data_IF_974078545106
#
_entry.id   IF_974078545106
#
_cell.length_a   1.000
_cell.length_b   1.000
_cell.length_c   1.000
_cell.angle_alpha   90.00
_cell.angle_beta   90.00
_cell.angle_gamma   90.00
#
_symmetry.space_group_name_H-M   'P 1'
#
loop_
_entity.id
_entity.type
_entity.pdbx_description
1 polymer ?
#
# COMPACT_ATOMS: atom_id res chain seq x y z
N UNK A 1 23.94 13.28 19.92
CA UNK A 1 23.93 12.08 18.64
C UNK A 1 25.51 11.95 18.14
N UNK A 2 26.31 12.70 17.77
CA UNK A 2 27.70 12.67 17.05
C UNK A 2 28.73 11.84 18.54
N UNK A 3 28.51 13.06 19.62
CA UNK A 3 29.11 12.46 20.81
C UNK A 3 28.94 11.00 21.89
N UNK A 4 27.80 10.57 21.04
CA UNK A 4 27.16 9.36 21.49
C UNK A 4 27.92 7.57 20.74
N UNK A 5 27.80 8.35 19.52
CA UNK A 5 28.56 7.49 18.30
C UNK A 5 29.93 7.26 18.79
N UNK A 6 30.77 8.50 19.01
CA UNK A 6 31.96 8.59 19.13
C UNK A 6 32.39 7.91 20.54
N UNK A 7 31.12 7.63 21.28
CA UNK A 7 31.50 6.79 22.59
C UNK A 7 31.39 5.49 22.07
N UNK A 8 30.61 5.31 21.78
CA UNK A 8 29.87 3.89 21.54
C UNK A 8 31.49 3.12 20.70
N UNK A 9 31.85 3.74 19.23
CA UNK A 9 33.00 3.57 18.76
C UNK A 9 34.52 3.01 19.74
N UNK A 10 34.30 4.29 20.75
CA UNK A 10 35.89 3.68 21.67
C UNK A 10 35.15 2.71 22.68
N UNK A 11 34.48 2.77 23.12
CA UNK A 11 34.07 1.53 24.09
C UNK A 11 34.18 0.35 23.72
N UNK A 12 33.16 0.07 22.49
CA UNK A 12 32.77 -1.13 22.22
C UNK A 12 33.74 -1.91 21.04
N UNK A 13 34.34 -1.58 20.22
CA UNK A 13 35.32 -2.12 19.74
C UNK A 13 36.59 -2.16 20.32
N UNK A 14 37.38 -3.19 20.11
CA UNK A 14 38.40 -3.84 19.79
C UNK A 14 39.63 -2.49 19.39
N UNK A 15 40.45 -2.06 20.48
CA UNK A 15 41.54 -1.02 20.21
C UNK A 15 41.70 -1.20 18.39
N UNK A 16 42.19 -2.47 18.14
CA UNK A 16 42.76 -2.18 17.11
C UNK A 16 41.63 -1.63 15.52
N UNK A 17 40.96 -2.11 16.09
CA UNK A 17 39.70 -1.64 14.97
C UNK A 17 39.30 0.31 14.90
N UNK A 18 39.65 0.88 16.65
CA UNK A 18 39.17 2.09 17.03
C UNK A 18 40.37 3.06 16.09
N UNK A 19 41.44 2.85 15.72
CA UNK A 19 42.33 3.91 14.36
C UNK A 19 41.53 3.36 12.87
N UNK A 20 41.26 2.16 12.35
CA UNK A 20 41.44 2.08 11.24
C UNK A 20 40.21 2.96 10.84
N UNK A 21 39.01 2.52 12.40
CA UNK A 21 37.36 2.99 11.91
C UNK A 21 37.71 4.43 12.01
N UNK A 22 38.02 4.50 13.32
CA UNK A 22 38.47 6.31 13.83
C UNK A 22 38.76 7.12 12.35
N UNK A 23 39.82 7.00 12.11
CA UNK A 23 40.29 7.61 10.27
C UNK A 23 39.08 7.60 9.34
N UNK A 24 38.61 6.41 9.19
CA UNK A 24 37.70 6.51 7.41
C UNK A 24 36.20 6.72 8.02
N UNK A 25 35.84 6.92 9.61
CA UNK A 25 34.59 7.34 9.68
C UNK A 25 34.26 8.67 9.93
N UNK A 26 34.25 9.39 8.99
CA UNK A 26 33.79 10.83 9.43
C UNK A 26 32.51 10.72 9.45
N UNK A 27 31.98 11.17 10.66
CA UNK A 27 30.86 10.86 10.85
C UNK A 27 29.92 11.94 10.91
N UNK A 28 30.43 12.94 10.44
CA UNK A 28 30.01 14.50 10.15
C UNK A 28 29.16 14.05 8.60
N UNK A 29 30.45 13.74 7.79
CA UNK A 29 30.31 13.56 6.63
C UNK A 29 28.83 12.47 6.18
N UNK A 30 29.07 11.39 7.11
CA UNK A 30 28.03 10.51 7.56
C UNK A 30 26.51 11.22 7.72
N UNK A 31 26.54 11.82 8.58
CA UNK A 31 25.30 12.34 9.10
C UNK A 31 24.82 13.45 7.77
N UNK A 32 25.79 13.89 7.60
CA UNK A 32 25.40 14.53 5.85
C UNK A 32 24.76 14.04 5.10
N UNK A 33 25.71 12.84 4.70
CA UNK A 33 25.07 12.29 3.69
C UNK A 33 24.06 11.70 3.83
N UNK A 34 23.66 11.14 4.75
CA UNK A 34 22.18 10.70 5.51
C UNK A 34 21.19 11.74 5.21
N UNK A 35 21.54 13.19 5.58
CA UNK A 35 20.32 14.22 5.08
C UNK A 35 20.09 14.53 3.51
N UNK A 36 21.10 14.36 3.18
CA UNK A 36 21.11 14.49 1.36
C UNK A 36 20.85 13.08 0.88
N UNK A 37 20.88 11.56 0.98
CA UNK A 37 20.47 10.80 0.38
C UNK A 37 20.05 9.45 1.27
N UNK A 38 18.69 9.14 1.79
CA UNK A 38 18.72 8.02 2.25
C UNK A 38 18.63 6.75 1.98
N UNK A 39 20.20 6.59 2.46
CA UNK A 39 20.91 5.22 1.42
C UNK A 39 21.96 5.16 1.17
N UNK A 40 22.34 6.59 1.08
CA UNK A 40 23.84 7.09 1.00
C UNK A 40 24.84 6.24 2.01
N UNK A 41 24.41 6.72 3.29
CA UNK A 41 24.91 6.70 4.78
C UNK A 41 25.48 5.04 4.88
N UNK A 42 24.27 4.30 4.71
CA UNK A 42 24.55 2.54 4.91
C UNK A 42 25.37 2.50 4.10
N UNK A 43 25.38 2.33 3.31
CA UNK A 43 26.30 2.12 2.29
C UNK A 43 27.58 2.46 2.29
N UNK A 44 27.74 3.75 2.91
CA UNK A 44 29.47 4.03 2.99
C UNK A 44 29.69 3.60 4.78
N UNK A 45 28.97 3.56 5.52
CA UNK A 45 29.12 3.02 6.57
C UNK A 45 29.13 1.42 6.75
N UNK A 46 28.59 0.69 5.74
CA UNK A 46 29.12 -0.72 5.34
C UNK A 46 30.42 -1.06 4.76
N UNK A 47 30.65 -0.38 3.81
CA UNK A 47 32.35 -0.02 2.91
C UNK A 47 33.38 0.17 3.99
N UNK A 48 32.86 1.18 5.07
CA UNK A 48 34.42 1.32 5.94
C UNK A 48 34.32 0.54 7.13
N UNK A 49 33.16 -0.35 7.14
CA UNK A 49 33.38 -1.30 8.21
C UNK A 49 34.05 -2.71 7.63
N UNK A 50 33.38 -3.02 6.20
CA UNK A 50 34.18 -3.92 5.48
C UNK A 50 35.77 -4.11 4.84
N UNK A 51 36.12 -2.49 5.10
CA UNK A 51 37.63 -2.04 4.78
C UNK A 51 37.99 -2.86 6.03
N UNK A 52 38.02 -2.35 6.98
CA UNK A 52 38.67 -2.32 8.79
C UNK A 52 38.69 -3.47 8.82
N UNK A 53 37.68 -4.70 7.92
CA UNK A 53 37.85 -6.14 8.38
C UNK A 53 38.87 -6.95 7.94
N UNK A 54 39.19 -6.02 6.84
CA UNK A 54 40.22 -6.61 5.45
C UNK A 54 41.31 -7.21 6.33
N UNK A 55 41.78 -7.98 6.64
CA UNK A 55 43.07 -8.24 6.85
C UNK A 55 43.05 -9.22 8.18
N UNK A 56 42.40 -8.81 9.06
CA UNK A 56 41.93 -8.67 10.83
C UNK A 56 41.00 -9.81 11.01
N UNK A 57 41.95 -10.91 11.27
CA UNK A 57 41.13 -12.14 11.80
C UNK A 57 40.54 -11.82 13.15
N UNK A 58 39.35 -11.74 12.92
CA UNK A 58 38.07 -11.55 14.97
C UNK A 58 38.13 -12.67 14.51
N UNK A 59 38.14 -12.64 16.40
CA UNK A 59 37.04 -14.02 16.87
C UNK A 59 35.60 -13.47 16.89
N UNK A 60 34.85 -14.27 17.16
CA UNK A 60 33.28 -14.00 17.03
C UNK A 60 32.89 -13.25 17.77
N UNK A 61 33.54 -13.12 18.84
CA UNK A 61 32.89 -12.32 19.91
C UNK A 61 33.55 -10.55 19.65
N UNK A 62 34.34 -10.69 18.90
CA UNK A 62 34.84 -9.17 18.43
C UNK A 62 33.80 -8.88 17.00
N UNK A 63 33.42 -9.81 16.21
CA UNK A 63 32.91 -9.76 14.89
C UNK A 63 31.19 -9.82 15.35
N UNK A 64 30.81 -10.09 16.92
CA UNK A 64 29.59 -9.70 17.51
C UNK A 64 29.28 -8.13 17.39
N UNK A 65 30.73 -7.70 18.45
CA UNK A 65 30.80 -6.55 19.12
C UNK A 65 31.14 -5.49 17.60
N UNK A 66 31.55 -6.06 16.65
CA UNK A 66 31.63 -4.66 15.67
C UNK A 66 30.11 -4.67 14.61
N UNK A 67 29.24 -5.92 14.68
CA UNK A 67 27.91 -5.91 14.13
C UNK A 67 27.85 -5.19 15.05
N UNK A 68 27.28 -5.21 16.25
CA UNK A 68 26.36 -4.57 17.27
C UNK A 68 26.70 -3.08 16.98
N UNK A 69 27.50 -2.29 16.84
CA UNK A 69 28.32 -1.02 16.76
C UNK A 69 28.11 -0.53 15.92
N UNK A 70 28.22 -1.30 14.21
CA UNK A 70 27.38 -1.07 13.13
C UNK A 70 26.42 -0.74 13.36
N UNK A 71 25.57 -1.62 13.18
CA UNK A 71 24.01 -1.22 13.14
C UNK A 71 23.44 -0.53 13.86
N UNK A 72 24.60 -0.11 15.50
CA UNK A 72 23.97 1.00 15.92
C UNK A 72 24.27 2.65 15.42
N UNK A 73 25.31 2.49 14.64
CA UNK A 73 25.84 3.78 13.41
C UNK A 73 24.77 4.39 12.61
N UNK A 74 24.48 2.89 11.93
CA UNK A 74 23.44 2.71 10.37
C UNK A 74 21.86 2.85 11.04
N UNK A 75 21.17 2.86 12.06
CA UNK A 75 20.35 3.13 13.10
C UNK A 75 20.04 4.60 13.09
N UNK A 76 20.91 5.22 14.03
CA UNK A 76 21.31 6.45 14.06
C UNK A 76 21.63 7.25 13.46
N UNK A 77 22.11 7.12 11.77
CA UNK A 77 22.39 7.46 10.35
C UNK A 77 20.90 7.61 10.02
N UNK A 78 20.30 6.64 9.81
CA UNK A 78 18.92 6.21 8.72
C UNK A 78 17.85 6.89 9.63
N UNK A 79 17.29 6.57 11.13
CA UNK A 79 16.56 7.06 11.87
C UNK A 79 16.87 8.35 13.21
N UNK A 80 15.13 9.15 13.31
CA UNK A 80 15.80 10.22 14.09
C UNK A 80 15.19 9.08 15.37
N UNK A 81 16.39 9.98 16.30
CA UNK A 81 16.71 9.56 17.83
C UNK A 81 15.52 10.58 19.03
N UNK A 82 14.47 9.80 19.20
CA UNK A 82 13.47 10.24 20.01
C UNK A 82 13.90 10.58 21.56
N UNK A 83 14.20 11.35 21.99
CA UNK A 83 14.71 11.43 23.30
C UNK A 83 13.71 11.83 24.13
N UNK A 84 13.15 11.43 25.20
CA UNK A 84 12.09 11.55 26.11
C UNK A 84 12.64 11.96 27.48
N UNK A 85 12.65 13.01 28.09
CA UNK A 85 12.89 13.37 29.56
C UNK A 85 12.04 12.99 29.93
N UNK A 86 12.27 11.86 30.81
CA UNK A 86 11.14 11.28 32.10
C UNK A 86 11.92 12.23 32.98
N UNK A 87 10.72 12.46 34.05
CA UNK A 87 10.84 12.89 35.80
C UNK A 87 11.44 11.79 36.74
N UNK A 88 12.23 12.12 37.51
CA UNK A 88 12.61 11.03 38.26
C UNK A 88 11.86 10.64 39.22
N UNK A 89 10.69 11.03 39.25
CA UNK A 89 9.38 10.01 40.04
C UNK A 89 8.95 8.93 38.81
N UNK A 90 9.23 8.84 37.97
CA UNK A 90 8.66 7.72 37.02
C UNK A 90 9.82 7.13 36.80
N UNK A 91 11.09 7.08 37.08
CA UNK A 91 12.31 6.09 37.16
C UNK A 91 11.97 4.90 38.25
N UNK A 92 12.22 3.50 37.38
CA UNK A 92 11.44 2.66 38.03
C UNK A 92 9.95 2.57 38.10
N UNK A 93 9.45 3.08 37.63
CA UNK A 93 7.77 2.42 37.08
C UNK A 93 7.79 2.31 36.13
N UNK A 94 6.67 1.53 35.46
CA UNK A 94 6.32 1.10 34.47
C UNK A 94 5.62 2.65 33.94
N UNK A 95 6.65 2.82 32.74
CA UNK A 95 6.32 4.02 32.18
C UNK A 95 5.82 3.78 30.57
N UNK A 96 4.67 3.78 29.77
CA UNK A 96 4.66 3.92 28.61
C UNK A 96 4.34 5.05 27.66
N UNK A 97 5.38 4.99 26.62
CA UNK A 97 5.44 5.80 25.62
C UNK A 97 4.59 5.49 24.34
N UNK A 98 3.99 6.79 24.12
CA UNK A 98 2.76 7.05 23.04
C UNK A 98 3.04 7.73 21.89
N UNK A 99 3.63 7.05 20.59
CA UNK A 99 4.17 8.22 19.28
C UNK A 99 3.19 7.62 18.31
N UNK A 100 2.69 8.82 17.64
CA UNK A 100 1.77 8.44 16.46
C UNK A 100 2.59 9.04 14.80
N UNK A 101 2.73 8.44 14.05
CA UNK A 101 3.91 8.71 12.86
C UNK A 101 2.61 9.26 11.86
N UNK A 102 2.85 10.27 11.14
CA UNK A 102 1.78 10.47 9.87
C UNK A 102 2.91 10.43 9.12
N UNK A 103 3.08 9.19 8.22
CA UNK A 103 3.88 8.51 7.23
C UNK A 103 3.39 8.63 6.01
N UNK A 104 3.92 9.05 4.80
CA UNK A 104 3.12 8.60 3.36
C UNK A 104 3.62 7.00 3.15
N UNK A 105 2.56 6.71 2.38
CA UNK A 105 2.20 5.10 2.42
C UNK A 105 4.02 4.59 1.38
N UNK A 106 4.63 3.52 2.56
CA UNK A 106 5.91 3.21 1.55
C UNK A 106 5.34 2.30 0.26
N UNK A 107 6.08 2.47 -0.32
CA UNK A 107 6.37 2.01 -2.05
C UNK A 107 6.01 0.43 -1.82
N UNK A 108 4.54 0.16 -2.51
CA UNK A 108 4.11 -1.02 -2.55
C UNK A 108 4.24 -1.31 -4.20
N UNK A 109 4.85 -2.50 -4.73
CA UNK A 109 5.16 -2.91 -6.09
C UNK A 109 3.88 -3.20 -6.59
N UNK A 110 2.56 -3.52 -5.90
CA UNK A 110 1.58 -4.09 -6.46
C UNK A 110 0.42 -3.44 -6.56
N UNK A 111 0.12 -2.97 -8.00
CA UNK A 111 -0.70 -2.16 -8.94
C UNK A 111 -1.69 -3.16 -8.88
N UNK A 112 -2.78 -2.67 -9.19
CA UNK A 112 -4.11 -3.14 -9.98
C UNK A 112 -5.13 -4.33 -8.92
N UNK A 113 -4.62 -4.34 -7.59
CA UNK A 113 -4.62 -5.53 -6.79
C UNK A 113 -5.86 -4.88 -6.06
N UNK A 114 -6.79 -5.63 -5.55
CA UNK A 114 -7.69 -5.23 -4.56
C UNK A 114 -7.24 -5.15 -3.17
N UNK A 115 -5.83 -5.91 -3.02
CA UNK A 115 -5.06 -5.93 -1.58
C UNK A 115 -3.72 -5.54 -2.05
N UNK A 116 -3.18 -4.50 -0.61
CA UNK A 116 -2.37 -3.82 -0.75
C UNK A 116 -1.33 -4.31 0.73
N UNK A 117 -0.09 -4.78 0.37
CA UNK A 117 0.81 -5.46 1.56
C UNK A 117 1.70 -4.13 2.26
N UNK A 118 1.65 -3.41 3.07
CA UNK A 118 2.61 -2.28 3.68
C UNK A 118 3.31 -3.06 5.19
N UNK A 119 4.80 -3.09 5.07
CA UNK A 119 5.12 -3.76 5.94
C UNK A 119 6.93 -2.87 6.29
N UNK A 120 6.98 -2.27 7.48
CA UNK A 120 7.89 -1.71 8.35
C UNK A 120 8.69 -2.31 9.16
N UNK A 121 9.74 -1.58 9.14
CA UNK A 121 10.97 -2.41 10.58
C UNK A 121 10.91 -2.18 12.09
N UNK A 122 11.24 -2.05 12.69
CA UNK A 122 10.66 -1.81 14.35
C UNK A 122 12.32 -2.21 14.93
N UNK A 123 13.18 -1.06 14.75
CA UNK A 123 14.79 -1.44 15.24
C UNK A 123 14.71 -1.99 16.57
N UNK A 124 14.24 -1.13 17.34
CA UNK A 124 14.07 -1.33 19.02
C UNK A 124 13.13 -1.86 19.13
N UNK A 125 12.60 -3.22 18.87
CA UNK A 125 11.12 -3.57 18.93
C UNK A 125 12.19 -4.74 20.76
N UNK A 126 13.38 -4.98 20.60
CA UNK A 126 13.82 -6.41 22.27
C UNK A 126 14.11 -5.47 23.19
N UNK A 127 13.68 -3.70 22.78
CA UNK A 127 14.33 -3.07 24.06
C UNK A 127 13.34 -2.85 24.94
N UNK A 128 11.57 -2.63 24.76
CA UNK A 128 10.82 -3.05 25.43
C UNK A 128 10.19 -4.13 25.86
N UNK A 129 9.66 -3.61 27.02
CA UNK A 129 9.00 -5.10 27.52
C UNK A 129 7.61 -5.50 27.22
N UNK A 130 6.96 -5.49 26.18
CA UNK A 130 6.07 -5.18 25.42
C UNK A 130 6.00 -4.12 24.44
N UNK A 131 5.68 -4.48 23.17
CA UNK A 131 5.21 -3.76 21.69
C UNK A 131 3.81 -4.14 21.55
N UNK A 132 3.65 -2.26 21.18
CA UNK A 132 1.91 -2.52 20.88
C UNK A 132 2.00 -1.49 19.30
N UNK A 133 1.69 -2.15 18.56
CA UNK A 133 1.46 -1.46 17.04
C UNK A 133 -0.04 -1.23 16.84
N UNK A 134 -0.56 0.07 16.54
CA UNK A 134 -1.85 0.65 16.07
C UNK A 134 -1.52 1.09 14.70
N UNK A 135 -2.46 1.02 14.10
CA UNK A 135 -2.53 1.16 12.46
C UNK A 135 -3.74 1.60 12.33
N UNK A 136 -4.07 2.95 11.68
CA UNK A 136 -5.04 3.51 11.18
C UNK A 136 -5.15 4.18 9.93
N UNK A 137 -6.16 3.27 8.93
CA UNK A 137 -6.28 3.59 7.15
C UNK A 137 -6.96 4.82 7.63
N UNK A 138 -7.24 5.32 6.03
CA UNK A 138 -7.67 6.74 6.20
C UNK A 138 -9.32 6.36 5.45
N UNK A 139 -10.15 6.98 5.43
CA UNK A 139 -11.78 6.68 4.87
C UNK A 139 -11.87 5.82 3.79
N UNK A 140 -12.50 5.15 3.35
CA UNK A 140 -12.65 4.22 1.99
C UNK A 140 -11.83 2.96 2.11
N UNK A 141 -10.88 3.07 2.96
CA UNK A 141 -9.91 1.51 3.17
C UNK A 141 -10.30 0.99 4.39
N UNK A 142 -9.75 -0.50 4.32
CA UNK A 142 -10.44 -1.52 6.04
C UNK A 142 -8.90 -1.82 5.97
N UNK A 143 -8.46 -2.59 7.16
CA UNK A 143 -7.65 -3.55 7.45
C UNK A 143 -8.06 -4.92 7.74
N UNK A 144 -7.52 -5.86 6.50
CA UNK A 144 -7.76 -7.10 6.74
C UNK A 144 -6.58 -8.12 7.51
N UNK A 145 -5.63 -7.58 7.60
CA UNK A 145 -4.88 -8.17 8.83
C UNK A 145 -3.82 -7.17 8.94
N UNK A 146 -3.26 -7.34 10.57
CA UNK A 146 -2.05 -6.86 10.97
C UNK A 146 -1.56 -8.08 11.55
N UNK A 147 0.27 -7.90 10.92
CA UNK A 147 0.88 -8.66 11.86
C UNK A 147 1.80 -8.51 12.67
N UNK A 148 2.65 -8.66 13.66
CA UNK A 148 3.73 -7.88 14.17
C UNK A 148 4.44 -9.14 14.74
N UNK A 149 5.94 -8.82 13.65
CA UNK A 149 6.69 -10.06 13.74
C UNK A 149 8.06 -10.05 14.49
N UNK A 150 8.47 -11.08 15.50
CA UNK A 150 9.77 -10.51 15.94
C UNK A 150 10.43 -11.60 14.78
N UNK A 151 11.74 -10.78 14.36
CA UNK A 151 12.79 -11.06 13.45
C UNK A 151 14.04 -11.56 14.52
N UNK A 152 14.51 -12.90 14.24
CA UNK A 152 15.42 -13.03 14.98
C UNK A 152 17.12 -12.34 14.06
N UNK A 153 18.32 -12.74 14.50
CA UNK A 153 19.79 -12.03 14.33
C UNK A 153 19.91 -12.58 12.85
N UNK A 154 19.90 -13.78 12.79
CA UNK A 154 20.11 -15.36 11.92
C UNK A 154 18.85 -15.37 10.65
N UNK A 155 19.26 -14.34 9.75
CA UNK A 155 18.64 -14.08 8.52
C UNK A 155 17.25 -13.68 8.35
N UNK A 156 16.34 -12.88 9.27
CA UNK A 156 15.53 -12.45 9.62
C UNK A 156 14.61 -13.53 9.54
N UNK A 157 14.83 -14.92 9.97
CA UNK A 157 13.92 -15.97 10.21
C UNK A 157 12.71 -15.31 11.65
N UNK A 158 11.20 -15.58 10.74
CA UNK A 158 10.42 -15.32 12.04
C UNK A 158 10.43 -16.09 13.04
N UNK A 159 10.61 -15.62 14.35
CA UNK A 159 10.33 -16.64 15.70
C UNK A 159 9.31 -16.42 16.48
N UNK A 160 8.45 -15.14 16.74
CA UNK A 160 7.56 -14.72 17.23
C UNK A 160 6.13 -13.89 16.27
N UNK A 161 4.98 -14.44 16.20
CA UNK A 161 4.15 -13.83 15.62
C UNK A 161 2.99 -13.32 16.28
N UNK A 162 2.36 -12.35 16.70
CA UNK A 162 1.24 -11.71 16.74
C UNK A 162 0.00 -11.12 15.70
N UNK A 163 -0.91 -12.30 15.15
CA UNK A 163 -1.76 -11.75 14.32
C UNK A 163 -2.86 -11.19 15.25
N UNK A 164 -3.39 -9.79 14.46
CA UNK A 164 -4.74 -9.59 14.72
C UNK A 164 -5.68 -9.77 13.16
N UNK A 165 -5.92 -11.14 12.68
CA UNK A 165 -7.48 -11.28 12.01
C UNK A 165 -8.51 -11.02 12.70
N UNK A 166 -8.85 -9.25 12.05
CA UNK A 166 -10.22 -8.81 12.78
C UNK A 166 -10.93 -9.53 12.13
N UNK A 167 -12.08 -9.60 13.61
CA UNK A 167 -13.23 -10.72 13.10
C UNK A 167 -14.71 -9.91 12.16
N UNK A 168 -14.15 -8.37 11.51
CA UNK A 168 -14.37 -7.41 11.20
C UNK A 168 -13.35 -6.64 10.52
N UNK A 169 -13.70 -6.43 9.01
CA UNK A 169 -12.99 -5.38 8.16
C UNK A 169 -13.52 -4.13 9.26
N UNK A 170 -12.13 -3.04 9.59
CA UNK A 170 -11.91 -2.03 10.23
C UNK A 170 -10.85 -1.24 9.54
N UNK A 171 -11.30 0.17 10.31
CA UNK A 171 -10.20 1.18 9.50
C UNK A 171 -9.12 1.29 11.01
N UNK A 172 -9.07 0.55 11.99
CA UNK A 172 -8.20 0.79 13.08
C UNK A 172 -7.84 -0.84 13.60
N UNK A 173 -6.68 -1.35 13.57
CA UNK A 173 -6.27 -2.52 14.00
C UNK A 173 -5.28 -2.50 14.85
N UNK A 174 -4.77 -3.27 16.21
CA UNK A 174 -3.84 -3.45 16.99
C UNK A 174 -3.69 -4.52 17.39
N UNK A 175 -2.14 -5.27 17.55
CA UNK A 175 -1.10 -6.05 17.73
C UNK A 175 -0.35 -5.74 19.04
N UNK A 176 -0.16 -6.68 19.68
CA UNK A 176 0.64 -6.05 20.88
C UNK A 176 1.40 -7.79 21.09
N UNK A 177 3.27 -7.52 21.21
CA UNK A 177 3.93 -8.98 21.29
C UNK A 177 4.87 -8.37 22.23
N UNK A 178 5.21 -9.56 22.87
CA UNK A 178 6.48 -9.47 23.85
C UNK A 178 7.78 -9.73 22.90
N UNK A 179 8.81 -9.38 23.03
CA UNK A 179 10.65 -9.26 22.44
C UNK A 179 10.75 -10.92 23.35
N UNK A 180 11.30 -11.85 23.17
CA UNK A 180 12.04 -12.59 23.65
C UNK A 180 13.28 -12.52 23.72
N UNK A 181 13.91 -11.76 23.00
CA UNK A 181 15.71 -10.98 22.85
C UNK A 181 15.62 -9.71 23.11
N UNK A 182 16.53 -8.88 23.80
CA UNK A 182 16.25 -7.67 23.79
C UNK A 182 16.88 -6.77 22.17
N UNK A 183 17.87 -7.97 21.71
CA UNK A 183 18.55 -7.50 20.56
C UNK A 183 17.50 -7.91 19.10
N UNK A 184 16.39 -8.47 19.26
CA UNK A 184 15.63 -8.96 18.22
C UNK A 184 14.51 -7.76 17.45
N UNK A 185 14.80 -7.17 16.33
CA UNK A 185 14.23 -6.72 15.87
C UNK A 185 12.55 -7.16 15.82
N UNK A 186 11.82 -6.11 15.41
CA UNK A 186 10.29 -6.12 14.98
C UNK A 186 10.35 -5.79 13.30
N UNK A 187 8.91 -6.51 13.15
CA UNK A 187 8.05 -5.82 11.57
C UNK A 187 7.22 -5.69 12.09
N UNK A 188 6.17 -4.94 12.03
CA UNK A 188 4.99 -5.35 11.52
C UNK A 188 4.83 -5.03 10.09
N UNK A 189 3.76 -6.00 9.37
CA UNK A 189 2.95 -6.37 7.82
C UNK A 189 1.27 -6.02 8.46
N UNK A 190 0.62 -4.93 7.44
CA UNK A 190 -0.41 -4.53 7.21
C UNK A 190 -1.26 -4.77 6.16
N UNK A 191 -2.43 -5.82 5.97
CA UNK A 191 -2.57 -5.81 4.91
C UNK A 191 -4.41 -4.52 4.79
N UNK A 192 -4.06 -4.13 3.27
CA UNK A 192 -5.18 -3.02 3.07
C UNK A 192 -5.72 -3.32 2.09
N UNK A 193 -7.39 -3.23 2.23
CA UNK A 193 -8.00 -3.41 1.38
C UNK A 193 -9.30 -2.14 1.22
N UNK A 194 -10.13 -1.93 0.28
CA UNK A 194 -10.95 -0.94 -0.29
C UNK A 194 -11.92 -1.45 0.85
N UNK A 195 -12.64 -0.56 1.39
CA UNK A 195 -13.73 -0.63 2.29
C UNK A 195 -15.31 -1.44 1.86
N UNK A 196 -15.97 -2.00 2.14
CA UNK A 196 -16.85 -2.84 1.95
C UNK A 196 -17.99 -1.63 1.21
N UNK A 197 -18.09 -0.70 1.87
CA UNK A 197 -19.14 0.59 1.75
C UNK A 197 -18.40 2.00 0.90
N UNK A 198 -19.65 2.22 0.24
CA UNK A 198 -18.87 3.86 -0.89
C UNK A 198 -18.60 2.67 -1.88
N UNK A 199 -17.97 3.03 -2.49
CA UNK A 199 -17.44 3.23 -4.08
C UNK A 199 -17.36 1.46 -4.31
N UNK A 200 -16.52 0.67 -3.69
CA UNK A 200 -16.47 -0.66 -3.91
C UNK A 200 -17.53 -1.45 -3.52
N UNK A 201 -19.00 -1.05 -2.28
CA UNK A 201 -20.16 -1.36 -2.05
C UNK A 201 -20.93 -0.85 -3.59
N UNK A 202 -21.01 0.25 -4.33
CA UNK A 202 -21.49 0.52 -4.98
C UNK A 202 -21.21 -0.15 -6.63
N UNK A 203 -19.66 -0.21 -7.12
CA UNK A 203 -19.70 -1.52 -8.11
C UNK A 203 -19.65 -2.27 -8.13
N UNK A 204 -20.22 -3.47 -6.69
CA UNK A 204 -20.85 -4.90 -6.64
C UNK A 204 -21.92 -4.47 -7.06
N UNK A 205 -23.14 -3.34 -6.81
CA UNK A 205 -24.39 -3.22 -7.66
C UNK A 205 -24.63 -2.87 -9.06
N UNK A 206 -23.98 -1.75 -8.95
CA UNK A 206 -23.90 -1.23 -10.83
C UNK A 206 -23.36 -1.61 -11.51
N UNK A 207 -21.92 -2.54 -11.39
CA UNK A 207 -21.04 -3.21 -12.78
C UNK A 207 -22.24 -4.57 -13.46
N UNK A 208 -22.85 -5.41 -12.09
CA UNK A 208 -24.05 -6.45 -12.72
C UNK A 208 -24.83 -5.85 -13.65
N UNK A 209 -25.99 -5.02 -12.68
CA UNK A 209 -26.58 -4.22 -13.12
C UNK A 209 -27.01 -3.80 -14.27
N UNK A 210 -25.75 -2.85 -14.52
CA UNK A 210 -25.61 -2.19 -16.04
C UNK A 210 -25.06 -3.28 -17.13
N UNK A 211 -24.27 -4.34 -16.37
CA UNK A 211 -23.82 -5.23 -17.59
C UNK A 211 -24.63 -5.98 -18.28
N UNK A 212 -25.94 -6.38 -16.83
CA UNK A 212 -26.83 -7.40 -17.41
C UNK A 212 -28.12 -6.46 -18.56
N UNK A 213 -28.39 -5.03 -17.98
CA UNK A 213 -29.12 -4.59 -19.01
C UNK A 213 -28.77 -4.34 -20.25
N UNK A 214 -27.48 -4.17 -19.99
CA UNK A 214 -26.65 -3.67 -21.40
C UNK A 214 -26.85 -4.55 -22.48
N UNK A 215 -26.29 -5.98 -21.74
CA UNK A 215 -26.61 -7.76 -22.60
C UNK A 215 -27.61 -7.75 -23.59
N UNK A 216 -28.59 -7.54 -21.74
CA UNK A 216 -30.37 -7.68 -22.55
C UNK A 216 -30.71 -7.07 -23.22
N UNK A 217 -30.58 -5.45 -23.20
CA UNK A 217 -30.52 -4.89 -24.39
C UNK A 217 -30.47 -5.18 -26.01
N UNK A 218 -29.11 -5.75 -25.67
CA UNK A 218 -28.31 -6.40 -27.04
C UNK A 218 -28.66 -7.16 -27.47
N UNK A 219 -29.73 -8.56 -26.84
CA UNK A 219 -30.09 -9.77 -27.10
C UNK A 219 -31.68 -9.17 -27.31
N UNK A 220 -32.28 -8.40 -26.71
CA UNK A 220 -33.44 -7.41 -27.04
C UNK A 220 -33.71 -7.47 -28.73
N UNK A 221 -32.43 -6.29 -28.88
CA UNK A 221 -32.48 -6.36 -30.37
C UNK A 221 -32.65 -7.39 -31.56
N UNK A 222 -31.96 -8.10 -31.16
CA UNK A 222 -32.06 -9.51 -32.54
C UNK A 222 -33.48 -9.86 -32.03
N UNK A 223 -34.46 -10.15 -31.01
CA UNK A 223 -35.58 -10.32 -30.92
C UNK A 223 -36.34 -9.40 -31.86
N UNK A 224 -36.16 -8.33 -31.64
CA UNK A 224 -37.02 -7.34 -31.96
C UNK A 224 -37.03 -7.06 -33.64
N UNK A 225 -35.98 -7.47 -34.47
CA UNK A 225 -35.68 -7.64 -35.75
C UNK A 225 -36.41 -8.85 -36.06
N UNK A 226 -37.15 -9.56 -35.40
CA UNK A 226 -38.14 -10.45 -35.34
C UNK A 226 -39.48 -10.41 -35.23
N UNK A 227 -40.16 -9.28 -34.44
CA UNK A 227 -41.09 -8.52 -33.60
C UNK A 227 -41.69 -7.47 -34.57
N UNK A 228 -40.98 -6.16 -34.49
CA UNK A 228 -41.66 -5.19 -35.14
C UNK A 228 -40.72 -4.81 -36.67
N UNK A 229 -42.25 -4.94 -37.45
CA UNK A 229 -42.12 -4.94 -38.96
C UNK A 229 -42.09 -3.43 -39.39
N UNK A 230 -42.30 -2.24 -38.71
CA UNK A 230 -42.47 -1.32 -39.10
C UNK A 230 -41.71 -0.50 -38.77
N UNK A 231 -40.55 -0.01 -39.64
CA UNK A 231 -39.38 1.47 -39.93
C UNK A 231 -39.55 2.68 -39.55
N UNK A 232 -40.79 2.91 -39.33
CA UNK A 232 -40.95 4.15 -39.29
C UNK A 232 -41.42 5.40 -38.16
N UNK A 233 -41.54 4.52 -37.00
CA UNK A 233 -41.59 5.53 -35.53
C UNK A 233 -40.78 5.45 -35.08
N UNK A 234 -39.50 6.65 -35.08
CA UNK A 234 -38.88 7.08 -34.49
C UNK A 234 -39.32 7.78 -33.61
N UNK A 235 -39.55 7.33 -32.24
CA UNK A 235 -40.19 7.69 -30.80
C UNK A 235 -39.11 8.32 -30.67
N UNK A 236 -38.72 9.39 -29.69
CA UNK A 236 -37.24 9.54 -29.22
C UNK A 236 -38.16 9.39 -28.00
N UNK A 237 -37.61 8.09 -27.18
CA UNK A 237 -38.43 7.48 -25.75
C UNK A 237 -37.82 7.85 -24.36
N UNK A 238 -38.73 8.47 -23.75
CA UNK A 238 -38.23 9.04 -22.34
C UNK A 238 -37.00 8.05 -21.62
N UNK A 239 -37.34 6.64 -22.20
CA UNK A 239 -36.28 6.03 -21.86
C UNK A 239 -34.25 6.38 -22.21
N UNK A 240 -33.74 6.95 -23.22
CA UNK A 240 -32.82 7.76 -23.44
C UNK A 240 -32.93 8.94 -22.52
N UNK A 241 -33.48 9.81 -21.80
CA UNK A 241 -33.23 10.93 -20.72
C UNK A 241 -33.21 9.82 -19.38
N UNK A 242 -33.24 9.05 -18.95
CA UNK A 242 -33.27 8.13 -18.13
C UNK A 242 -32.57 7.45 -17.88
N UNK A 243 -31.92 6.68 -19.47
CA UNK A 243 -30.47 5.97 -19.41
C UNK A 243 -29.29 7.18 -19.21
N UNK A 244 -29.68 8.90 -19.27
CA UNK A 244 -28.82 9.52 -19.18
C UNK A 244 -28.38 9.65 -17.31
N UNK A 245 -29.75 9.74 -16.55
CA UNK A 245 -29.02 9.35 -15.30
C UNK A 245 -28.39 8.66 -14.58
N UNK A 246 -27.90 7.39 -15.45
CA UNK A 246 -27.25 6.27 -15.13
C UNK A 246 -25.67 7.16 -14.65
N UNK A 247 -25.00 7.53 -16.09
CA UNK A 247 -23.78 8.16 -15.77
C UNK A 247 -23.78 9.29 -15.52
N UNK A 248 -24.41 10.03 -15.21
CA UNK A 248 -24.16 11.30 -13.76
C UNK A 248 -24.24 10.73 -12.54
N UNK A 249 -24.86 9.37 -11.85
CA UNK A 249 -24.91 8.67 -10.81
C UNK A 249 -23.59 8.19 -11.08
N UNK A 250 -23.11 7.27 -11.86
CA UNK A 250 -21.81 6.52 -11.78
C UNK A 250 -20.14 7.68 -11.83
N UNK A 251 -20.72 8.93 -12.10
CA UNK A 251 -19.43 10.00 -12.73
C UNK A 251 -19.65 10.98 -11.20
N UNK A 252 -20.65 10.81 -10.18
CA UNK A 252 -20.73 11.17 -9.13
C UNK A 252 -20.12 10.97 -7.90
N UNK A 253 -19.43 9.77 -8.01
CA UNK A 253 -18.35 9.19 -7.35
C UNK A 253 -16.67 9.39 -7.75
N UNK A 254 -16.72 10.46 -8.88
CA UNK A 254 -15.16 10.38 -9.33
C UNK A 254 -14.64 11.96 -9.11
N UNK A 255 -16.23 12.57 -8.11
CA UNK A 255 -15.84 13.92 -7.78
C UNK A 255 -15.28 14.33 -6.61
N UNK A 256 -14.97 13.96 -5.49
CA UNK A 256 -14.49 13.57 -4.31
C UNK A 256 -13.24 14.28 -4.20
N UNK A 257 -13.63 15.19 -3.34
CA UNK A 257 -12.01 16.15 -2.14
C UNK A 257 -11.07 15.18 -2.01
N UNK A 258 -9.72 16.64 -2.34
CA UNK A 258 -8.54 15.56 -1.42
C UNK A 258 -8.76 14.61 -0.94
N UNK A 259 -8.23 13.38 -1.54
CA UNK A 259 -8.18 12.12 -1.36
C UNK A 259 -6.54 11.62 -1.16
N UNK A 260 -6.48 10.39 -0.04
CA UNK A 260 -4.91 10.66 0.50
C UNK A 260 -4.61 9.45 -0.76
N UNK A 261 -3.76 9.58 -0.89
CA UNK A 261 -2.55 8.96 -2.05
C UNK A 261 -2.94 7.12 -2.18
N UNK A 262 -3.01 6.67 -1.06
CA UNK A 262 -3.49 4.83 -1.07
C UNK A 262 -5.07 4.78 -1.58
N UNK A 263 -5.64 6.01 -0.90
CA UNK A 263 -7.54 5.50 -1.58
C UNK A 263 -7.42 5.81 -2.73
N UNK A 264 -6.66 6.82 -3.40
CA UNK A 264 -7.12 7.05 -4.69
C UNK A 264 -6.21 5.60 -5.70
N UNK A 265 -5.09 5.23 -4.87
CA UNK A 265 -4.68 4.31 -6.04
C UNK A 265 -5.09 2.95 -5.64
N UNK A 266 -5.16 2.46 -4.60
CA UNK A 266 -6.72 1.64 -4.63
C UNK A 266 -7.88 1.48 -5.32
N UNK A 267 -8.45 2.48 -5.37
CA UNK A 267 -9.69 3.00 -5.76
C UNK A 267 -9.46 3.23 -7.36
N UNK A 268 -8.80 3.27 -7.99
CA UNK A 268 -8.48 3.80 -9.35
C UNK A 268 -9.15 2.60 -10.15
N UNK A 269 -8.63 1.52 -10.17
CA UNK A 269 -9.37 0.32 -10.99
C UNK A 269 -11.26 0.48 -10.97
N UNK A 270 -11.41 0.43 -9.98
CA UNK A 270 -12.63 0.53 -10.01
C UNK A 270 -13.68 2.01 -10.48
N UNK A 271 -12.69 2.85 -10.49
CA UNK A 271 -12.87 4.19 -11.12
C UNK A 271 -13.08 4.03 -12.76
N UNK A 272 -12.50 3.19 -13.23
CA UNK A 272 -11.83 3.04 -14.35
C UNK A 272 -13.07 2.08 -14.86
N UNK A 273 -13.84 1.09 -13.90
CA UNK A 273 -14.89 0.58 -14.06
C UNK A 273 -15.72 1.08 -14.84
N UNK A 274 -16.35 1.98 -13.46
CA UNK A 274 -17.48 3.13 -13.20
C UNK A 274 -17.41 3.98 -14.20
N UNK A 275 -16.25 4.71 -15.04
CA UNK A 275 -15.81 5.34 -16.09
C UNK A 275 -16.51 4.50 -17.64
N UNK A 276 -15.38 3.10 -17.74
CA UNK A 276 -16.24 2.46 -18.42
C UNK A 276 -17.55 2.68 -18.36
N UNK A 277 -18.77 2.05 -17.71
CA UNK A 277 -20.04 1.48 -17.45
C UNK A 277 -20.52 3.20 -17.93
N UNK A 278 -20.42 4.33 -17.43
CA UNK A 278 -20.96 5.41 -17.78
C UNK A 278 -20.80 6.05 -19.15
N UNK A 279 -19.64 5.67 -19.46
CA UNK A 279 -20.02 5.62 -21.11
C UNK A 279 -20.61 4.83 -22.24
N UNK A 280 -20.84 3.04 -20.83
CA UNK A 280 -21.50 2.12 -22.17
C UNK A 280 -22.99 3.04 -21.99
N UNK A 281 -23.82 3.11 -20.85
CA UNK A 281 -24.87 4.10 -20.97
C UNK A 281 -25.01 5.47 -21.57
N UNK A 282 -24.22 5.72 -21.93
CA UNK A 282 -24.08 7.21 -22.66
C UNK A 282 -23.75 6.95 -24.15
N UNK A 283 -23.46 5.74 -24.73
CA UNK A 283 -23.47 5.60 -25.79
C UNK A 283 -24.56 4.55 -26.04
N UNK A 284 -25.46 3.86 -24.94
CA UNK A 284 -27.31 3.45 -25.10
C UNK A 284 -27.62 4.34 -25.22
N UNK A 285 -27.96 5.65 -24.42
CA UNK A 285 -28.50 6.71 -25.14
C UNK A 285 -28.40 7.44 -26.11
N UNK A 286 -27.55 7.55 -26.67
CA UNK A 286 -27.32 8.13 -27.98
C UNK A 286 -27.23 7.08 -29.08
N UNK A 287 -27.24 5.88 -28.64
CA UNK A 287 -28.04 4.86 -30.08
C UNK A 287 -29.13 4.88 -29.84
N UNK A 288 -30.07 5.03 -29.16
CA UNK A 288 -31.46 5.38 -28.51
C UNK A 288 -31.74 6.78 -29.39
N UNK A 289 -31.29 7.30 -28.89
CA UNK A 289 -32.00 9.35 -29.23
C UNK A 289 -31.62 9.10 -30.63
N UNK A 290 -30.85 9.04 -31.20
CA UNK A 290 -29.80 9.76 -32.59
C UNK A 290 -30.11 8.65 -33.53
N UNK A 291 -31.21 8.72 -35.04
CA UNK A 291 -30.64 8.07 -36.26
C UNK A 291 -29.14 7.81 -36.40
N UNK A 292 -28.41 6.49 -36.35
CA UNK A 292 -27.55 6.40 -37.16
C UNK A 292 -27.75 5.45 -38.35
N UNK A 293 -26.37 5.59 -38.96
CA UNK A 293 -26.02 4.66 -40.41
C UNK A 293 -26.16 3.38 -40.28
N UNK A 294 -26.29 2.22 -40.76
CA UNK A 294 -26.36 0.88 -40.10
C UNK A 294 -25.25 0.25 -39.91
N UNK A 295 -24.06 0.65 -40.48
CA UNK A 295 -22.71 0.76 -39.97
C UNK A 295 -22.44 1.27 -38.35
N UNK A 296 -22.53 2.19 -38.65
CA UNK A 296 -22.40 3.32 -37.03
C UNK A 296 -23.41 2.70 -35.80
N UNK A 297 -24.73 1.86 -36.13
CA UNK A 297 -25.49 1.19 -35.16
C UNK A 297 -24.76 -0.01 -34.66
N UNK A 298 -24.41 -0.73 -35.55
CA UNK A 298 -23.68 -1.72 -35.30
C UNK A 298 -22.44 -1.72 -34.59
N UNK A 299 -21.24 -0.71 -35.35
CA UNK A 299 -20.07 -0.55 -33.84
C UNK A 299 -20.60 -0.10 -32.67
N UNK A 300 -21.38 0.75 -32.57
CA UNK A 300 -21.70 1.26 -31.24
C UNK A 300 -22.58 0.08 -30.40
N UNK A 301 -23.20 -0.70 -31.18
CA UNK A 301 -24.02 -1.58 -29.78
C UNK A 301 -22.74 -3.02 -29.78
N UNK A 302 -22.00 -3.28 -30.60
CA UNK A 302 -20.74 -4.07 -30.36
C UNK A 302 -19.92 -3.38 -29.24
N UNK A 303 -19.51 -2.22 -29.15
CA UNK A 303 -18.84 -1.46 -28.67
C UNK A 303 -19.38 -1.34 -27.28
N UNK A 304 -20.62 -1.36 -26.90
CA UNK A 304 -21.51 -1.25 -25.98
C UNK A 304 -21.29 -2.95 -24.89
N UNK A 305 -21.53 -3.79 -25.90
CA UNK A 305 -21.12 -5.19 -25.26
C UNK A 305 -19.92 -5.39 -24.70
N UNK A 306 -18.50 -4.99 -25.94
CA UNK A 306 -17.35 -4.67 -25.17
C UNK A 306 -17.29 -4.13 -23.57
N UNK A 307 -17.69 -2.53 -23.69
CA UNK A 307 -17.47 -2.07 -22.60
C UNK A 307 -18.26 -2.90 -21.09
N UNK A 308 -19.41 -3.49 -21.26
CA UNK A 308 -20.38 -3.98 -20.46
C UNK A 308 -19.62 -5.46 -19.88
N UNK A 309 -18.84 -5.76 -20.79
CA UNK A 309 -17.87 -7.41 -20.25
C UNK A 309 -17.05 -7.00 -20.18
N UNK A 310 -16.06 -6.08 -20.32
CA UNK A 310 -14.86 -5.45 -19.87
C UNK A 310 -15.03 -5.35 -18.48
N UNK A 311 -15.91 -4.56 -18.38
CA UNK A 311 -15.71 -4.17 -16.87
C UNK A 311 -15.71 -5.41 -15.88
N UNK A 312 -16.96 -6.11 -16.43
CA UNK A 312 -17.71 -7.25 -15.90
C UNK A 312 -16.45 -8.06 -15.29
N UNK A 313 -15.54 -8.20 -16.36
CA UNK A 313 -14.45 -9.00 -16.11
C UNK A 313 -13.59 -8.44 -15.57
N UNK A 314 -13.35 -7.55 -15.88
CA UNK A 314 -12.50 -6.51 -14.93
C UNK A 314 -12.83 -5.84 -13.23
N UNK A 315 -13.98 -5.92 -12.93
CA UNK A 315 -14.67 -6.02 -11.66
C UNK A 315 -14.28 -7.67 -11.06
N UNK A 316 -14.79 -8.72 -11.25
CA UNK A 316 -14.20 -10.34 -11.13
C UNK A 316 -12.92 -10.23 -11.00
N UNK A 317 -12.14 -10.07 -11.94
CA UNK A 317 -10.48 -10.27 -11.78
C UNK A 317 -10.43 -9.17 -10.76
N UNK A 318 -10.40 -8.23 -10.10
CA UNK A 318 -10.60 -7.64 -8.82
C UNK A 318 -11.00 -7.81 -7.86
N UNK A 319 -12.25 -8.37 -7.93
CA UNK A 319 -12.96 -8.83 -6.75
C UNK A 319 -12.30 -10.20 -6.14
N UNK A 320 -11.77 -10.61 -6.94
CA UNK A 320 -11.63 -12.59 -6.52
C UNK A 320 -9.54 -11.66 -6.21
N UNK A 321 -9.08 -10.74 -6.32
CA UNK A 321 -7.68 -10.29 -6.23
C UNK A 321 -6.79 -10.77 -7.26
N UNK A 322 -7.26 -11.44 -8.58
CA UNK A 322 -6.60 -12.35 -9.52
C UNK A 322 -6.02 -10.35 -10.27
N UNK A 323 -4.57 -10.49 -9.62
CA UNK A 323 -4.07 -9.57 -10.60
C UNK A 323 -3.80 -10.50 -11.76
N UNK A 324 -4.82 -9.49 -12.99
CA UNK A 324 -4.04 -9.35 -14.79
C UNK A 324 -2.73 -8.24 -14.15
N UNK A 325 -1.90 -9.23 -14.45
CA UNK A 325 -0.28 -8.80 -14.61
C UNK A 325 -0.44 -7.86 -15.68
N UNK A 326 -0.89 -6.51 -16.17
CA UNK A 326 -1.00 -5.65 -16.86
C UNK A 326 0.39 -5.46 -17.20
N UNK A 327 1.01 -5.97 -18.05
CA UNK A 327 1.64 -5.17 -19.47
C UNK A 327 2.52 -3.87 -19.43
N UNK A 328 2.03 -2.96 -18.44
CA UNK A 328 2.20 -1.59 -18.56
C UNK A 328 3.09 -1.18 -18.13
N UNK A 329 4.38 -1.57 -17.96
CA UNK A 329 5.71 -0.98 -17.57
C UNK A 329 5.51 0.64 -17.81
N UNK A 330 4.40 1.34 -17.62
CA UNK A 330 5.62 2.72 -17.41
C UNK A 330 6.75 3.08 -16.81
N UNK A 331 7.18 3.55 -18.00
CA UNK A 331 8.83 4.17 -17.60
C UNK A 331 8.62 5.11 -16.39
N UNK A 332 9.49 4.68 -15.59
CA UNK A 332 9.67 6.25 -14.27
C UNK A 332 10.45 6.91 -15.26
#
# INVERSE_FOLDING_TARGET
>A
MLAMLSYAVREFLPSRLIHEIGSGLDLEAIVRSSLENAGGAKSKINQVFTEARKGMPLSRLEESQVDIVQDVIVQAADHFLLLIEVDKSTVAQRSMVKYALDQDTPDDDRRGTKRVTISQEIPDFGFAASQHVEIQVPPGLMIERLDLQELGDEGGRIRHESSDWGDGKRSIAHCALHPTHRLNRGRWIVTVVPAQQGLYGFAKVAVPTVAASSIGAFIARFMDAYLVRDPTDIFASPSASILLVGPALLLSWMSRKPEHAMVARLQFPLRLMLLALASCLLLLAGVSAIPLTPHAWNAAWVLVVILALGSSIHFTCFAADLSLRQVVRFKR
#
